data_IF_902053421389
#
_entry.id   IF_902053421389
#
_cell.length_a   1.000
_cell.length_b   1.000
_cell.length_c   1.000
_cell.angle_alpha   90.00
_cell.angle_beta   90.00
_cell.angle_gamma   90.00
#
_symmetry.space_group_name_H-M   'P 1'
#
loop_
_entity.id
_entity.type
_entity.pdbx_description
1 polymer ?
#
# COMPACT_ATOMS: atom_id res chain seq x y z
N UNK A 1 10.98 -8.74 -26.25
CA UNK A 1 11.31 -9.79 -25.04
C UNK A 1 10.40 -9.68 -23.77
N UNK A 2 9.38 -9.35 -23.69
CA UNK A 2 8.58 -8.91 -22.17
C UNK A 2 7.32 -10.46 -22.06
N UNK A 3 7.22 -10.86 -23.07
CA UNK A 3 6.05 -12.21 -23.56
C UNK A 3 6.66 -13.33 -22.67
N UNK A 4 7.92 -13.73 -23.19
CA UNK A 4 8.87 -14.94 -22.38
C UNK A 4 9.17 -14.77 -21.07
N UNK A 5 8.68 -13.85 -20.24
CA UNK A 5 8.51 -13.94 -18.98
C UNK A 5 7.50 -14.43 -18.41
N UNK A 6 6.42 -14.05 -18.59
CA UNK A 6 4.76 -15.01 -18.23
C UNK A 6 4.85 -16.02 -18.42
N UNK A 7 4.95 -16.60 -19.95
CA UNK A 7 5.22 -18.35 -20.24
C UNK A 7 6.58 -18.86 -19.67
N UNK A 8 7.44 -17.97 -19.51
CA UNK A 8 8.73 -19.04 -18.54
C UNK A 8 8.32 -19.09 -16.99
N UNK A 9 7.52 -17.99 -16.26
CA UNK A 9 6.85 -18.71 -15.20
C UNK A 9 5.71 -19.32 -14.85
N UNK A 10 5.27 -19.32 -16.11
CA UNK A 10 3.59 -20.53 -15.80
C UNK A 10 4.45 -22.25 -16.29
N UNK A 11 5.66 -21.85 -16.89
CA UNK A 11 6.39 -23.17 -16.86
C UNK A 11 7.01 -23.85 -15.75
N UNK A 12 7.70 -22.56 -15.10
CA UNK A 12 8.49 -23.34 -13.64
C UNK A 12 7.59 -23.40 -12.53
N UNK A 13 5.82 -22.75 -12.62
CA UNK A 13 5.22 -23.00 -11.76
C UNK A 13 4.39 -24.78 -11.38
N UNK A 14 4.34 -24.51 -12.74
CA UNK A 14 3.84 -26.12 -13.55
C UNK A 14 4.85 -26.96 -13.10
N UNK A 15 6.10 -26.82 -13.48
CA UNK A 15 7.33 -27.72 -13.00
C UNK A 15 7.54 -27.87 -11.76
N UNK A 16 7.44 -27.18 -10.47
CA UNK A 16 7.21 -27.15 -9.35
C UNK A 16 6.18 -28.10 -8.62
N UNK A 17 4.43 -27.66 -9.11
CA UNK A 17 3.37 -28.37 -8.75
C UNK A 17 3.69 -29.72 -8.79
N UNK A 18 3.71 -30.37 -10.41
CA UNK A 18 4.54 -31.88 -10.57
C UNK A 18 5.19 -32.77 -9.41
N UNK A 19 6.57 -31.47 -9.18
CA UNK A 19 7.31 -32.19 -8.52
C UNK A 19 6.94 -32.08 -6.75
N UNK A 20 5.91 -31.39 -6.02
CA UNK A 20 5.87 -30.98 -4.91
C UNK A 20 4.72 -31.81 -4.54
N UNK A 21 3.74 -32.36 -5.65
CA UNK A 21 2.62 -33.07 -5.30
C UNK A 21 3.22 -34.60 -5.43
N UNK A 22 3.92 -35.06 -6.21
CA UNK A 22 4.62 -36.53 -6.12
C UNK A 22 3.63 -37.31 -6.39
N UNK A 23 2.60 -37.51 -7.28
CA UNK A 23 1.72 -38.03 -7.07
C UNK A 23 0.11 -38.23 -5.93
N UNK A 24 0.63 -37.77 -4.81
CA UNK A 24 -0.01 -37.77 -3.53
C UNK A 24 -0.58 -36.22 -3.53
N UNK A 25 -1.67 -35.91 -4.23
CA UNK A 25 -2.87 -34.97 -3.67
C UNK A 25 -2.98 -34.19 -2.86
N UNK A 26 -3.14 -35.06 -1.44
CA UNK A 26 -3.66 -34.70 0.19
C UNK A 26 -2.08 -34.07 0.10
N UNK A 27 -0.66 -34.47 -0.01
CA UNK A 27 0.41 -33.86 0.36
C UNK A 27 0.14 -32.78 -0.59
N UNK A 28 -0.43 -32.52 -1.83
CA UNK A 28 -0.32 -30.59 -2.53
C UNK A 28 -1.20 -29.96 -1.85
N UNK A 29 -2.02 -30.70 -1.08
CA UNK A 29 -2.95 -29.80 0.06
C UNK A 29 -2.67 -29.26 0.51
N UNK A 30 -1.72 -29.86 1.19
CA UNK A 30 -1.11 -29.77 2.78
C UNK A 30 -0.53 -28.84 2.71
N UNK A 31 0.70 -28.74 1.49
CA UNK A 31 2.03 -27.86 1.30
C UNK A 31 1.04 -26.53 0.49
N UNK A 32 0.35 -26.68 -0.19
CA UNK A 32 -0.43 -24.95 -0.79
C UNK A 32 -1.33 -24.80 0.58
N UNK A 33 -1.91 -25.14 1.81
CA UNK A 33 -2.21 -24.52 2.10
C UNK A 33 -1.38 -23.27 3.14
N UNK A 34 -0.21 -24.41 3.60
CA UNK A 34 1.32 -24.15 3.84
C UNK A 34 1.52 -22.75 3.28
N UNK A 35 2.08 -22.72 2.42
CA UNK A 35 2.08 -21.63 1.04
C UNK A 35 1.61 -20.47 0.92
N UNK A 36 -0.28 -20.50 1.26
CA UNK A 36 -1.06 -19.98 1.54
C UNK A 36 -0.93 -18.93 2.58
N UNK A 37 -0.60 -19.72 3.68
CA UNK A 37 -0.62 -19.10 5.22
C UNK A 37 0.53 -18.63 4.93
N UNK A 38 1.51 -18.70 4.59
CA UNK A 38 3.02 -18.11 4.73
C UNK A 38 2.64 -16.84 3.57
N UNK A 39 2.00 -16.42 2.26
CA UNK A 39 1.80 -15.75 1.77
C UNK A 39 0.60 -14.71 2.42
N UNK A 40 0.18 -15.23 2.58
CA UNK A 40 -1.32 -14.11 3.54
C UNK A 40 -0.18 -13.69 4.85
N UNK A 41 0.66 -14.01 5.62
CA UNK A 41 0.97 -13.27 6.48
C UNK A 41 2.21 -12.80 6.30
N UNK A 42 2.91 -12.73 5.16
CA UNK A 42 4.01 -11.74 4.47
C UNK A 42 2.87 -10.31 3.90
N UNK A 43 1.63 -10.90 3.23
CA UNK A 43 1.05 -9.76 2.37
C UNK A 43 0.59 -8.83 4.04
N UNK A 44 -0.07 -9.09 4.98
CA UNK A 44 0.16 -8.71 5.56
C UNK A 44 1.06 -7.48 6.76
N UNK A 45 1.87 -8.61 6.80
CA UNK A 45 3.15 -7.93 7.30
C UNK A 45 3.40 -6.71 6.51
N UNK A 46 3.52 -6.46 4.81
CA UNK A 46 3.90 -5.68 4.23
C UNK A 46 2.69 -3.79 4.26
N UNK A 47 1.25 -4.56 4.32
CA UNK A 47 0.20 -4.00 4.40
C UNK A 47 0.24 -2.88 5.18
N UNK A 48 1.07 -3.26 6.65
CA UNK A 48 1.27 -2.23 7.81
C UNK A 48 2.01 -0.92 7.55
N UNK A 49 3.38 -1.51 6.60
CA UNK A 49 4.17 -0.30 6.13
C UNK A 49 2.98 0.61 5.02
N UNK A 50 2.44 0.39 4.67
CA UNK A 50 1.98 1.11 3.45
C UNK A 50 0.51 2.20 4.29
N UNK A 51 -0.24 1.60 5.42
CA UNK A 51 -1.13 2.17 6.20
C UNK A 51 -0.23 3.08 6.70
N UNK A 52 0.81 3.08 7.25
CA UNK A 52 2.19 4.58 7.80
C UNK A 52 2.43 5.08 7.11
N UNK A 53 2.43 5.14 6.07
CA UNK A 53 2.91 5.99 4.87
C UNK A 53 2.05 6.54 4.46
N UNK A 54 0.83 6.16 3.89
CA UNK A 54 -0.51 6.88 3.96
C UNK A 54 -1.19 7.88 4.93
N UNK A 55 -0.73 7.16 6.16
CA UNK A 55 -1.02 7.99 7.41
C UNK A 55 -0.12 9.28 7.43
N UNK A 56 0.73 9.04 7.24
CA UNK A 56 2.28 10.12 7.16
C UNK A 56 1.92 11.18 6.10
N UNK A 57 1.43 10.45 5.40
CA UNK A 57 1.41 11.75 3.86
C UNK A 57 0.55 12.48 4.13
N UNK A 58 -0.49 12.28 4.75
CA UNK A 58 -1.77 12.82 5.25
C UNK A 58 -1.36 14.18 6.23
N UNK A 59 -0.63 13.52 7.25
CA UNK A 59 -0.30 13.95 8.20
C UNK A 59 0.63 15.26 7.86
N UNK A 60 1.97 14.92 7.23
CA UNK A 60 3.02 16.03 6.32
C UNK A 60 2.52 16.53 5.64
N UNK A 61 1.00 16.54 4.89
CA UNK A 61 0.49 17.65 3.86
C UNK A 61 0.17 18.72 4.86
N UNK A 62 -0.53 18.55 6.38
CA UNK A 62 -1.09 19.77 7.15
C UNK A 62 -0.06 20.82 7.60
N UNK A 63 0.98 20.59 7.58
CA UNK A 63 1.26 22.31 7.38
C UNK A 63 1.90 22.87 6.08
N UNK A 64 1.96 21.97 5.16
CA UNK A 64 1.91 22.70 3.73
C UNK A 64 0.52 23.43 3.30
N UNK A 65 -0.77 22.95 3.71
CA UNK A 65 -2.06 23.92 4.05
C UNK A 65 -2.23 24.34 4.74
N UNK A 66 -1.70 24.21 5.82
CA UNK A 66 -1.45 25.76 6.88
C UNK A 66 -0.58 26.66 6.35
N UNK A 67 0.65 26.64 5.61
CA UNK A 67 1.67 27.78 4.68
C UNK A 67 1.25 28.46 4.35
N UNK A 68 0.31 27.25 2.72
CA UNK A 68 -0.58 28.47 1.83
C UNK A 68 -1.92 29.21 2.74
N UNK A 69 -2.60 29.23 3.77
CA UNK A 69 -3.15 29.86 4.13
C UNK A 69 -2.60 31.36 4.86
N UNK A 70 -1.57 30.72 5.49
CA UNK A 70 -0.71 31.90 6.37
C UNK A 70 -0.04 32.90 5.14
N UNK A 71 0.14 32.52 4.14
CA UNK A 71 0.82 33.00 2.34
C UNK A 71 -0.55 33.88 2.36
N UNK A 72 -1.66 33.12 2.01
CA UNK A 72 -2.62 34.38 1.75
C UNK A 72 -3.12 35.25 2.13
N UNK A 73 -3.22 35.19 3.75
CA UNK A 73 -3.05 36.27 4.75
C UNK A 73 -2.40 36.95 4.75
N UNK A 74 -1.06 37.16 5.13
CA UNK A 74 0.01 37.65 4.63
C UNK A 74 0.15 38.63 3.46
N UNK A 75 -0.48 38.10 1.96
CA UNK A 75 -0.96 38.87 0.89
C UNK A 75 -2.47 39.37 0.96
N UNK A 76 -2.49 39.73 2.43
CA UNK A 76 -3.70 40.51 1.95
C UNK A 76 -4.88 39.86 1.46
N UNK A 77 -5.13 38.62 0.91
CA UNK A 77 -6.12 37.72 -0.13
C UNK A 77 -7.10 37.23 0.66
N UNK A 78 -7.18 36.91 2.11
CA UNK A 78 -7.72 36.85 3.12
C UNK A 78 -7.89 37.35 4.45
N UNK A 79 -8.64 37.73 5.09
CA UNK A 79 -8.69 38.58 6.63
C UNK A 79 -8.60 37.12 7.76
N UNK A 80 -7.96 37.68 9.17
CA UNK A 80 -7.91 36.86 10.03
C UNK A 80 -9.48 35.76 10.69
N UNK A 81 -10.40 36.26 9.99
CA UNK A 81 -11.77 35.28 10.30
C UNK A 81 -12.15 34.15 9.44
N UNK A 82 -11.02 34.43 8.09
CA UNK A 82 -11.48 33.72 7.07
C UNK A 82 -10.10 32.53 6.81
N UNK A 83 -9.03 33.19 7.49
CA UNK A 83 -8.00 32.14 7.83
C UNK A 83 -7.81 31.03 9.18
N UNK A 84 -8.71 31.96 9.64
CA UNK A 84 -9.41 31.11 11.58
C UNK A 84 -9.99 29.85 11.13
N UNK A 85 -11.20 30.02 9.77
CA UNK A 85 -12.34 29.21 9.42
C UNK A 85 -11.00 28.56 8.61
N UNK A 86 -10.63 28.75 7.51
CA UNK A 86 -9.91 27.44 6.70
C UNK A 86 -8.87 26.61 7.82
N UNK A 87 -8.27 27.08 8.81
CA UNK A 87 -7.53 26.23 9.33
C UNK A 87 -8.33 25.65 10.10
N UNK A 88 -9.42 26.07 10.34
CA UNK A 88 -10.22 24.55 11.04
C UNK A 88 -10.58 23.60 10.29
N UNK A 89 -10.79 24.52 9.50
CA UNK A 89 -11.35 23.28 8.05
C UNK A 89 -10.16 21.99 7.51
N UNK A 90 -8.56 22.44 7.95
CA UNK A 90 -7.64 22.04 7.07
C UNK A 90 -7.54 20.68 8.69
N UNK A 91 -8.05 21.16 9.88
CA UNK A 91 -7.33 20.10 11.03
C UNK A 91 -8.85 19.27 11.06
N UNK A 92 -9.88 19.32 10.54
CA UNK A 92 -10.80 17.96 10.57
C UNK A 92 -10.94 17.02 9.56
#
# INVERSE_FOLDING_TARGET
HGQDGHAAAGKVIQAFGEVVIGGNYVVGIVVFAILMIINFVVVTKGAGRISEVSARFTLDAMPGKQMAIDADLNAGLIDQNQAKSRRAEVAQ
#
